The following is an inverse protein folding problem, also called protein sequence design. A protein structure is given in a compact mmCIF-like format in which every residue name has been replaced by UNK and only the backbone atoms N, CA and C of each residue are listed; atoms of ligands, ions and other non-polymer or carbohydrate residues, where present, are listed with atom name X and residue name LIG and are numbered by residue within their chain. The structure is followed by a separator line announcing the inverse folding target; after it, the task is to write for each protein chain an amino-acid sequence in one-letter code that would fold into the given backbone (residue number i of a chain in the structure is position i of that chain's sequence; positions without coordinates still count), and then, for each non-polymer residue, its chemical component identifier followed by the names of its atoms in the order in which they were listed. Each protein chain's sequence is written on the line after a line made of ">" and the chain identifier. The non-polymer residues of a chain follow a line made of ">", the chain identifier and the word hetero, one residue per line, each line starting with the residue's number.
data_IF_249240928437
#
_entry.id   IF_249240928437
#
_cell.length_a   1.000
_cell.length_b   1.000
_cell.length_c   1.000
_cell.angle_alpha   90.00
_cell.angle_beta   90.00
_cell.angle_gamma   90.00
#
_symmetry.space_group_name_H-M   'P 1'
#
loop_
_entity.id
_entity.type
_entity.pdbx_description
1 polymer ?
#
# COMPACT_ATOMS: atom_id res chain seq x y z
N UNK A 1 -15.30 -5.90 -16.01
CA UNK A 1 -13.28 -5.69 -15.88
C UNK A 1 -13.09 -5.83 -14.39
N UNK A 2 -13.81 -5.19 -13.15
CA UNK A 2 -13.40 -5.35 -12.11
C UNK A 2 -13.49 -6.74 -11.58
N UNK A 3 -14.50 -7.37 -12.12
CA UNK A 3 -14.79 -8.68 -11.82
C UNK A 3 -13.98 -9.68 -11.51
N UNK A 4 -13.38 -9.95 -13.11
CA UNK A 4 -12.12 -10.66 -13.03
C UNK A 4 -11.26 -10.53 -12.17
N UNK A 5 -10.80 -9.28 -12.22
CA UNK A 5 -9.55 -9.30 -11.37
C UNK A 5 -9.51 -9.35 -9.46
N UNK A 6 -11.09 -9.01 -9.15
CA UNK A 6 -11.70 -9.36 -8.00
C UNK A 6 -11.35 -10.63 -8.28
N UNK A 7 -11.78 -11.98 -8.82
CA UNK A 7 -11.28 -13.30 -8.45
C UNK A 7 -10.36 -13.35 -8.58
N UNK A 8 -9.37 -12.84 -9.04
CA UNK A 8 -7.85 -13.26 -8.46
C UNK A 8 -7.02 -12.93 -7.47
N UNK A 9 -8.14 -12.24 -6.44
CA UNK A 9 -7.97 -11.74 -5.00
C UNK A 9 -8.85 -12.99 -4.09
N UNK A 10 -9.80 -13.47 -4.67
CA UNK A 10 -10.67 -14.54 -3.83
C UNK A 10 -10.05 -16.03 -4.66
N UNK A 11 -9.42 -16.53 -5.43
CA UNK A 11 -8.43 -17.27 -5.71
C UNK A 11 -7.62 -17.65 -5.01
N UNK A 12 -6.81 -16.22 -4.66
CA UNK A 12 -5.57 -16.55 -4.26
C UNK A 12 -5.61 -16.98 -2.71
N UNK A 13 -7.19 -16.51 -2.20
CA UNK A 13 -7.54 -17.35 -0.88
C UNK A 13 -8.19 -15.88 -0.04
N UNK A 14 -7.97 -14.76 -0.77
CA UNK A 14 -8.21 -13.39 0.54
C UNK A 14 -9.20 -13.54 0.84
N UNK A 15 -9.55 -13.16 2.43
CA UNK A 15 -10.73 -13.00 3.01
C UNK A 15 -11.78 -11.81 2.20
N UNK A 16 -12.93 -11.97 1.86
CA UNK A 16 -14.13 -11.23 2.02
C UNK A 16 -13.70 -9.45 2.10
N UNK A 17 -13.59 -9.36 3.46
CA UNK A 17 -13.00 -7.97 4.17
C UNK A 17 -11.84 -7.59 3.67
N UNK A 18 -10.69 -8.43 3.73
CA UNK A 18 -9.70 -7.92 2.97
C UNK A 18 -9.58 -7.57 1.28
N UNK A 19 -10.59 -8.13 0.89
CA UNK A 19 -11.73 -8.08 -1.10
C UNK A 19 -11.98 -6.16 -0.84
N UNK A 20 -12.54 -6.53 0.14
CA UNK A 20 -13.00 -4.76 0.30
C UNK A 20 -12.29 -3.66 0.22
N UNK A 21 -11.70 -4.07 1.46
CA UNK A 21 -10.21 -2.94 1.64
C UNK A 21 -9.60 -2.79 0.52
N UNK A 22 -9.03 -4.11 0.01
CA UNK A 22 -8.80 -3.51 -1.52
C UNK A 22 -9.13 -2.38 -2.62
N UNK A 23 -10.29 -2.87 -2.81
CA UNK A 23 -11.39 -2.32 -3.31
C UNK A 23 -11.72 -0.58 -3.31
N UNK A 24 -11.50 -0.18 -1.61
CA UNK A 24 -11.52 0.95 -1.28
C UNK A 24 -10.34 1.70 -1.53
N UNK A 25 -9.33 1.35 -1.24
CA UNK A 25 -7.94 1.43 -1.62
C UNK A 25 -7.43 1.61 -3.05
N UNK A 26 -8.03 0.98 -3.66
CA UNK A 26 -7.85 1.18 -5.02
C UNK A 26 -8.45 2.36 -6.10
N UNK A 27 -10.09 2.66 -5.42
CA UNK A 27 -10.90 3.81 -5.14
C UNK A 27 -10.12 4.80 -4.73
N UNK A 28 -9.86 5.12 -3.63
CA UNK A 28 -8.60 6.18 -3.36
C UNK A 28 -7.72 6.21 -3.67
N UNK A 29 -6.72 5.61 -4.28
CA UNK A 29 -5.74 5.84 -4.97
C UNK A 29 -5.86 6.54 -6.30
N UNK A 30 -7.30 6.05 -7.04
CA UNK A 30 -7.25 6.67 -8.28
C UNK A 30 -8.04 8.20 -8.16
N UNK A 31 -8.12 8.13 -6.84
CA UNK A 31 -9.18 9.79 -7.01
C UNK A 31 -7.92 10.28 -6.57
N UNK A 32 -6.77 10.50 -5.94
CA UNK A 32 -5.42 11.20 -5.66
C UNK A 32 -4.55 10.96 -6.74
N UNK A 33 -4.76 10.11 -7.72
CA UNK A 33 -3.48 10.03 -8.97
C UNK A 33 -4.72 11.15 -10.04
N UNK A 34 -5.95 11.21 -10.39
CA UNK A 34 -6.53 12.15 -10.26
C UNK A 34 -6.37 13.72 -10.28
N UNK A 35 -6.17 13.79 -9.18
CA UNK A 35 -6.31 15.03 -8.58
C UNK A 35 -4.91 15.82 -8.51
N UNK A 36 -3.62 15.15 -8.76
CA UNK A 36 -2.52 15.32 -8.98
C UNK A 36 -1.85 16.25 -10.51
N UNK A 37 -1.21 17.02 -10.23
CA UNK A 37 -0.28 17.40 -11.49
C UNK A 37 0.76 17.01 -11.82
N UNK A 38 1.10 15.82 -10.87
CA UNK A 38 2.51 14.55 -11.19
C UNK A 38 2.07 13.73 -12.54
N UNK A 39 3.22 13.53 -13.19
CA UNK A 39 2.17 11.91 -14.60
C UNK A 39 2.39 10.84 -13.80
N UNK A 40 0.96 9.99 -13.99
CA UNK A 40 0.97 8.34 -13.33
C UNK A 40 0.24 7.85 -13.79
N UNK A 41 0.61 6.66 -13.98
CA UNK A 41 0.33 5.76 -14.71
C UNK A 41 -1.12 5.18 -13.63
N UNK A 42 -2.19 6.25 -14.03
CA UNK A 42 -3.33 5.16 -13.31
C UNK A 42 -3.67 3.88 -13.98
N UNK A 43 -3.92 3.50 -14.20
CA UNK A 43 -4.11 1.79 -14.59
C UNK A 43 -3.11 1.08 -13.64
N UNK A 44 -2.11 1.46 -13.36
CA UNK A 44 -0.52 0.60 -12.55
C UNK A 44 -1.39 1.47 -10.20
N UNK A 45 -1.64 2.61 -10.59
CA UNK A 45 -2.06 2.97 -9.45
C UNK A 45 -3.35 2.25 -9.11
N UNK A 46 -4.44 1.98 -10.00
CA UNK A 46 -5.85 1.30 -9.84
C UNK A 46 -5.12 -0.05 -9.04
N UNK A 47 -4.56 -0.54 -10.22
CA UNK A 47 -3.97 -2.54 -9.20
C UNK A 47 -3.26 -2.41 -8.77
N UNK A 48 -2.30 -1.68 -8.42
CA UNK A 48 -1.41 -1.51 -6.91
C UNK A 48 -2.89 -1.52 -5.97
N UNK A 49 -3.29 -0.54 -5.52
CA UNK A 49 -4.43 -0.41 -4.72
C UNK A 49 -4.99 -1.76 -5.03
N UNK A 50 -5.95 -2.47 -5.62
CA UNK A 50 -6.28 -3.76 -5.83
C UNK A 50 -5.68 -4.75 -5.16
N UNK A 51 -4.52 -4.64 -5.54
CA UNK A 51 -3.64 -6.38 -5.22
C UNK A 51 -2.23 -5.90 -3.89
N UNK A 52 -2.69 -4.92 -3.40
CA UNK A 52 -1.34 -4.45 -2.52
C UNK A 52 -1.27 -5.30 -1.11
N UNK A 53 -2.76 -5.84 -0.84
CA UNK A 53 -2.66 -6.85 0.47
C UNK A 53 -3.08 -8.37 -0.46
N UNK A 54 -3.24 -8.46 -1.55
CA UNK A 54 -2.97 -10.16 -1.72
C UNK A 54 -2.40 -11.23 -1.23
N UNK A 55 -1.09 -10.17 -0.39
CA UNK A 55 -0.66 -11.17 0.55
C UNK A 55 -1.10 -11.84 1.72
N UNK A 56 -2.31 -11.17 2.02
CA UNK A 56 -3.21 -11.48 3.30
C UNK A 56 -3.47 -12.80 3.10
N UNK A 57 -3.63 -13.60 1.78
CA UNK A 57 -4.08 -14.66 1.66
C UNK A 57 -3.17 -15.94 2.09
N UNK A 58 -2.07 -15.99 2.53
CA UNK A 58 -1.13 -16.54 3.47
C UNK A 58 -0.82 -15.83 4.90
N UNK A 59 -0.99 -14.81 4.94
CA UNK A 59 -0.55 -14.19 6.50
C UNK A 59 -0.92 -12.89 6.39
N UNK A 60 -1.50 -12.47 7.92
CA UNK A 60 -2.04 -11.27 8.25
C UNK A 60 -0.83 -10.42 9.17
N UNK A 61 0.34 -11.18 9.07
CA UNK A 61 1.45 -10.45 10.44
C UNK A 61 2.03 -9.46 9.17
N UNK A 62 3.39 -8.67 9.32
CA UNK A 62 4.11 -7.87 8.45
C UNK A 62 5.22 -8.41 7.35
N UNK A 63 4.40 -9.60 7.13
CA UNK A 63 5.56 -10.61 5.76
C UNK A 63 4.31 -10.73 5.02
N UNK A 64 3.33 -10.00 5.04
CA UNK A 64 2.07 -10.36 3.99
C UNK A 64 2.50 -9.06 2.45
N UNK A 65 3.34 -8.17 2.70
CA UNK A 65 3.72 -7.58 1.41
C UNK A 65 5.16 -8.17 1.16
N UNK A 66 5.64 -9.00 1.63
CA UNK A 66 6.80 -10.26 0.93
C UNK A 66 6.04 -11.55 0.77
N UNK A 67 5.15 -11.71 1.30
CA UNK A 67 4.17 -12.85 1.00
C UNK A 67 3.44 -11.96 -0.70
N UNK A 68 2.70 -11.52 -0.60
CA UNK A 68 2.12 -10.68 -1.81
C UNK A 68 2.95 -10.49 -3.17
N UNK A 69 4.19 -10.12 -3.13
CA UNK A 69 5.02 -9.74 -3.65
C UNK A 69 5.18 -11.16 -4.70
N UNK A 70 5.78 -12.27 -3.99
CA UNK A 70 5.87 -13.70 -4.43
C UNK A 70 4.48 -14.48 -4.85
N UNK A 71 3.21 -13.95 -4.85
CA UNK A 71 2.22 -14.56 -5.10
C UNK A 71 1.69 -13.55 -6.94
N UNK A 72 1.79 -12.28 -6.86
CA UNK A 72 2.06 -11.50 -7.53
C UNK A 72 3.18 -12.03 -8.41
N UNK A 73 4.65 -12.31 -8.40
CA UNK A 73 5.42 -12.98 -9.06
C UNK A 73 4.89 -14.29 -9.72
N UNK A 74 4.65 -15.22 -8.87
CA UNK A 74 4.19 -16.15 -9.86
C UNK A 74 2.71 -16.02 -11.04
N UNK A 75 1.79 -15.13 -10.49
CA UNK A 75 1.02 -14.56 -11.66
C UNK A 75 1.26 -13.67 -12.80
N UNK A 76 2.47 -13.93 -12.99
CA UNK A 76 3.03 -13.01 -13.73
C UNK A 76 2.58 -11.31 -14.06
N UNK A 77 2.50 -10.76 -12.60
CA UNK A 77 2.14 -9.11 -12.42
C UNK A 77 3.67 -8.85 -13.31
N UNK A 78 3.17 -7.33 -13.78
CA UNK A 78 4.49 -6.29 -13.73
C UNK A 78 5.24 -6.39 -12.68
N UNK A 79 6.54 -6.36 -13.35
CA UNK A 79 7.60 -5.66 -12.07
C UNK A 79 7.29 -4.62 -11.10
N UNK A 80 6.70 -3.40 -11.85
CA UNK A 80 5.97 -2.45 -11.28
C UNK A 80 4.93 -2.38 -10.44
N UNK A 81 4.19 -3.28 -10.72
CA UNK A 81 3.03 -4.27 -9.70
C UNK A 81 3.32 -4.85 -8.49
N UNK A 82 4.07 -5.68 -8.77
CA UNK A 82 5.07 -6.11 -8.02
C UNK A 82 5.79 -5.26 -7.10
N UNK A 83 6.57 -4.18 -7.13
CA UNK A 83 7.30 -3.46 -6.45
C UNK A 83 6.09 -2.50 -5.27
N UNK A 84 5.17 -1.85 -5.79
CA UNK A 84 3.98 -1.85 -5.32
C UNK A 84 3.40 -2.42 -4.43
N UNK A 85 2.88 -3.74 -4.60
CA UNK A 85 2.54 -4.63 -3.51
C UNK A 85 3.65 -4.83 -2.02
N UNK A 86 5.12 -5.02 -2.83
CA UNK A 86 6.61 -5.16 -2.02
C UNK A 86 6.43 -4.06 -0.99
N UNK A 87 5.96 -2.67 -1.35
CA UNK A 87 6.60 -1.55 -0.94
C UNK A 87 5.47 -0.66 -0.13
N UNK A 88 4.07 -1.67 -0.12
CA UNK A 88 2.91 -0.83 0.29
C UNK A 88 3.12 -0.46 1.80
N UNK A 89 3.81 -1.11 2.41
CA UNK A 89 3.15 -1.46 4.14
C UNK A 89 3.77 0.18 5.18
N UNK A 90 2.60 1.18 5.46
CA UNK A 90 3.07 2.30 6.13
C UNK A 90 3.60 3.47 4.96
N UNK A 91 4.53 4.30 5.21
CA UNK A 91 5.24 5.02 4.36
C UNK A 91 6.15 4.40 3.94
N UNK A 92 6.37 2.81 4.35
CA UNK A 92 7.79 2.70 3.83
C UNK A 92 8.27 1.96 4.99
N UNK A 93 9.46 0.88 4.82
CA UNK A 93 10.13 0.47 6.03
C UNK A 93 11.40 0.19 5.38
N UNK A 94 12.81 0.73 6.04
CA UNK A 94 13.94 1.24 6.05
C UNK A 94 14.34 -0.93 6.14
N UNK A 95 15.74 -0.83 5.74
CA UNK A 95 16.63 -1.62 5.65
C UNK A 95 16.79 -2.04 6.81
N UNK A 96 17.42 -0.91 7.78
CA UNK A 96 17.60 -1.17 9.38
C UNK A 96 16.09 -1.81 9.93
N UNK A 97 15.04 -1.25 9.73
CA UNK A 97 13.89 -1.78 10.08
C UNK A 97 13.16 -3.48 9.88
N UNK A 98 13.45 -3.00 9.02
CA UNK A 98 12.99 -4.64 8.05
C UNK A 98 13.85 -5.75 8.85
N UNK A 99 15.09 -5.57 9.15
CA UNK A 99 15.98 -6.57 10.09
C UNK A 99 15.43 -6.88 11.44
N UNK A 100 15.12 -5.82 12.04
CA UNK A 100 14.43 -6.16 13.33
C UNK A 100 12.47 -6.82 13.11
N UNK A 101 12.28 -6.58 12.68
CA UNK A 101 10.99 -6.71 11.77
C UNK A 101 11.31 -8.38 11.35
N UNK A 102 11.77 -8.91 11.07
CA UNK A 102 12.11 -10.81 10.63
C UNK A 102 12.13 -10.47 8.84
N UNK A 103 12.00 -9.14 8.34
CA UNK A 103 11.45 -9.52 6.83
C UNK A 103 13.28 -9.60 5.84
N UNK A 104 13.06 -9.77 4.99
CA UNK A 104 14.78 -9.72 4.22
C UNK A 104 14.90 -8.32 4.00
N UNK A 105 16.21 -8.17 4.29
CA UNK A 105 16.99 -7.28 4.91
C UNK A 105 17.33 -6.41 3.94
N UNK A 106 16.17 -5.42 3.32
CA UNK A 106 16.51 -4.49 2.43
C UNK A 106 15.68 -3.27 2.26
N UNK A 107 15.59 -2.03 1.48
CA UNK A 107 15.03 -1.33 1.70
C UNK A 107 13.49 -1.29 0.94
N UNK A 108 12.40 -1.39 1.94
CA UNK A 108 11.25 -1.52 1.33
C UNK A 108 10.31 -0.08 0.89
N UNK A 109 10.63 0.74 0.99
CA UNK A 109 10.59 2.48 0.89
C UNK A 109 9.89 3.16 -0.57
N UNK A 110 8.90 3.54 -0.70
CA UNK A 110 8.18 3.55 -1.97
C UNK A 110 9.37 5.02 -2.56
N UNK A 111 9.26 4.17 -4.00
CA UNK A 111 10.43 5.09 -4.94
C UNK A 111 9.17 6.00 -6.31
N UNK A 112 8.58 5.27 -6.26
CA UNK A 112 7.70 6.01 -7.66
C UNK A 112 6.41 6.51 -7.37
N UNK A 113 6.31 7.60 -8.02
CA UNK A 113 4.90 8.20 -7.10
C UNK A 113 3.92 7.31 -7.46
N UNK A 114 3.76 6.33 -8.09
CA UNK A 114 2.66 5.37 -8.18
C UNK A 114 2.88 4.75 -6.45
N UNK A 115 3.86 4.25 -6.28
CA UNK A 115 4.25 3.57 -4.91
C UNK A 115 3.51 4.44 -3.94
N UNK A 116 3.81 5.55 -4.01
CA UNK A 116 3.63 6.48 -2.71
C UNK A 116 2.48 6.58 -2.90
N UNK A 117 1.66 7.09 -4.19
CA UNK A 117 -0.05 7.38 -3.94
C UNK A 117 -0.78 6.13 -3.53
N UNK A 118 -0.03 5.09 -3.81
CA UNK A 118 -1.09 3.20 -3.39
C UNK A 118 -0.36 3.01 -2.07
N UNK A 119 0.82 3.46 -1.08
CA UNK A 119 0.81 3.23 0.14
C UNK A 119 0.00 4.72 1.26
N UNK A 120 0.14 5.56 0.38
CA UNK A 120 -0.50 7.05 1.24
C UNK A 120 -2.03 6.28 1.17
N UNK A 121 -2.75 6.09 0.15
CA UNK A 121 -4.10 5.62 -0.13
C UNK A 121 -4.33 4.82 1.21
N UNK A 122 -3.56 3.79 1.17
CA UNK A 122 -3.94 2.68 2.51
C UNK A 122 -3.96 3.15 3.28
N UNK A 123 -2.85 4.32 3.41
CA UNK A 123 -2.60 4.71 5.25
C UNK A 123 -4.03 5.11 5.39
N UNK A 124 -4.77 5.76 5.02
CA UNK A 124 -5.84 6.66 4.92
C UNK A 124 -7.22 5.89 4.68
N UNK A 125 -6.86 4.49 4.85
CA UNK A 125 -7.73 3.85 4.61
C UNK A 125 -8.14 2.75 5.78
N UNK A 126 -8.51 2.41 6.30
CA UNK A 126 -8.78 1.61 7.62
C UNK A 126 -10.45 1.03 7.19
N UNK A 127 -10.11 -0.65 7.04
CA UNK A 127 -11.44 -1.38 6.55
C UNK A 127 -11.57 -1.03 5.30
N UNK A 128 -13.33 -0.40 5.46
CA UNK A 128 -13.67 0.73 3.84
C UNK A 128 -13.81 1.86 4.39
N UNK A 129 -13.19 2.26 5.18
CA UNK A 129 -13.78 3.81 5.93
C UNK A 129 -12.34 4.28 5.58
N UNK A 130 -12.33 5.85 4.94
CA UNK A 130 -11.30 6.70 4.92
C UNK A 130 -11.30 7.56 5.93
N UNK A 131 -9.93 7.73 6.23
CA UNK A 131 -9.16 8.48 7.71
C UNK A 131 -9.12 9.79 7.24
N UNK A 132 -8.97 11.46 7.44
CA UNK A 132 -8.11 12.04 7.60
C UNK A 132 -7.27 11.99 7.94
N UNK A 133 -6.16 12.85 7.42
CA UNK A 133 -4.44 12.09 7.78
C UNK A 133 -4.35 12.43 9.05
N UNK A 134 -4.82 13.43 10.10
CA UNK A 134 -4.54 13.58 11.19
C UNK A 134 -5.10 12.21 11.95
N UNK A 135 -6.32 12.11 11.87
CA UNK A 135 -7.03 10.61 12.45
C UNK A 135 -5.61 9.73 11.64
N UNK A 136 -5.19 9.41 10.95
CA UNK A 136 -4.41 8.36 10.38
C UNK A 136 -2.90 8.22 11.01
N UNK A 137 -2.72 9.35 10.98
CA UNK A 137 -1.34 10.08 11.86
C UNK A 137 -1.06 9.52 13.50
N UNK A 138 -2.58 9.75 13.94
CA UNK A 138 -2.77 9.70 15.42
C UNK A 138 -2.75 8.11 15.73
N UNK A 139 -3.25 7.03 14.68
CA UNK A 139 -2.88 5.70 14.75
C UNK A 139 -1.74 5.65 14.41
N UNK A 140 -1.22 5.82 13.47
CA UNK A 140 0.26 5.39 13.59
C UNK A 140 0.89 5.72 14.85
N UNK A 141 0.77 6.93 15.43
CA UNK A 141 1.66 7.05 16.65
C UNK A 141 1.25 5.91 17.57
N UNK A 142 -0.14 6.00 17.89
CA UNK A 142 -0.66 4.50 18.64
C UNK A 142 0.26 3.59 18.42
N UNK A 143 0.51 2.71 17.05
CA UNK A 143 0.58 1.71 16.95
C UNK A 143 2.50 1.65 17.23
N UNK A 144 3.00 2.43 16.66
CA UNK A 144 4.07 2.35 16.53
C UNK A 144 5.27 2.78 17.07
N UNK A 145 3.99 3.79 18.45
CA UNK A 145 4.68 4.87 19.07
C UNK A 145 5.54 6.17 18.54
N UNK A 146 5.30 7.57 19.44
CA UNK A 146 5.24 8.84 18.29
C UNK A 146 6.86 9.27 17.90
N UNK A 147 7.93 8.46 18.53
CA UNK A 147 9.53 8.39 18.26
C UNK A 147 9.51 8.39 16.96
N UNK A 148 8.91 6.65 16.40
CA UNK A 148 9.35 5.20 15.30
C UNK A 148 9.43 6.09 13.92
N UNK A 149 10.55 5.55 13.88
CA UNK A 149 10.61 6.74 12.31
C UNK A 149 9.50 6.27 11.29
N UNK A 150 8.45 5.20 10.89
CA UNK A 150 7.18 5.07 10.10
C UNK A 150 6.24 6.27 10.77
N UNK A 151 6.42 7.02 11.61
CA UNK A 151 5.22 7.86 11.65
C UNK A 151 6.06 9.35 10.55
N UNK A 152 7.48 8.99 11.21
CA UNK A 152 8.29 10.69 10.44
C UNK A 152 7.47 10.16 9.06
N UNK A 153 8.25 8.95 8.82
CA UNK A 153 7.75 9.01 6.73
C UNK A 153 6.47 8.67 6.56
N UNK A 154 5.68 8.67 7.76
CA UNK A 154 4.00 8.99 6.99
C UNK A 154 4.06 10.47 7.08
N UNK A 155 4.55 11.22 7.68
CA UNK A 155 4.52 12.98 7.53
C UNK A 155 5.13 13.59 6.20
N UNK A 156 6.17 12.93 6.12
CA UNK A 156 7.08 13.48 4.97
C UNK A 156 6.15 12.59 3.66
N UNK A 157 5.41 11.85 3.32
CA UNK A 157 4.61 11.48 2.36
C UNK A 157 3.39 12.06 2.45
N UNK A 158 2.96 12.38 3.51
CA UNK A 158 1.75 13.56 3.23
C UNK A 158 1.72 14.78 2.49
N UNK A 159 3.24 15.54 3.17
CA UNK A 159 3.46 16.57 2.60
C UNK A 159 3.62 16.67 1.07
N UNK A 160 4.62 15.98 0.64
CA UNK A 160 5.34 15.27 -0.37
C UNK A 160 3.72 15.47 -1.21
N UNK A 161 3.26 14.63 -1.09
CA UNK A 161 1.83 14.33 -1.65
C UNK A 161 0.83 15.80 -1.46
N UNK A 162 0.58 16.21 -0.72
CA UNK A 162 0.33 17.70 -1.00
C UNK A 162 0.49 18.46 -2.01
N UNK A 163 1.76 18.58 -1.69
CA UNK A 163 2.54 19.49 -3.20
C UNK A 163 2.35 19.17 -4.22
N UNK A 164 1.86 17.66 -4.45
CA UNK A 164 1.79 17.32 -6.38
C UNK A 164 0.19 17.79 -6.22
N UNK A 165 -0.75 17.93 -5.61
CA UNK A 165 -2.05 18.17 -5.43
C UNK A 165 -2.59 19.61 -6.40
N UNK A 166 -3.26 19.43 -7.63
CA UNK A 166 -3.99 20.76 -8.24
C UNK A 166 -4.39 22.11 -7.16
#
# INVERSE_FOLDING_TARGET
>A
MHDAEVEVLVNAGCAPDVVAHCSMVSKKALQLAANTKVSIDAELVRQGGLFHDIGRSRTHGIEHAVAGADIAQRLGFSKALITIIERHIGAGISAAEAGRLGLPKKDYLPQTAEEKIVSYADNLTSGVREMQFYEALDRFRDILGPEHEGVELFIKQHYEIQRWMK
#
